data_IF_169533248232
#
_entry.id   IF_169533248232
#
_cell.length_a   1.000
_cell.length_b   1.000
_cell.length_c   1.000
_cell.angle_alpha   90.00
_cell.angle_beta   90.00
_cell.angle_gamma   90.00
#
_symmetry.space_group_name_H-M   'P 1'
#
loop_
_entity.id
_entity.type
_entity.pdbx_description
1 polymer ?
#
# COMPACT_ATOMS: atom_id res chain seq x y z
N UNK A 1 -16.64 -23.57 -10.04
CA UNK A 1 -17.65 -22.25 -9.08
C UNK A 1 -16.04 -21.55 -8.41
N UNK A 2 -15.57 -20.51 -9.81
CA UNK A 2 -14.52 -19.53 -9.02
C UNK A 2 -15.79 -18.53 -8.32
N UNK A 3 -16.02 -18.53 -7.19
CA UNK A 3 -16.88 -17.57 -6.45
C UNK A 3 -15.80 -16.56 -6.09
N UNK A 4 -15.98 -15.07 -6.97
CA UNK A 4 -15.43 -13.75 -6.41
C UNK A 4 -15.42 -13.32 -5.23
N UNK A 5 -14.81 -13.71 -4.26
CA UNK A 5 -14.90 -13.96 -3.00
C UNK A 5 -15.12 -12.31 -2.79
N UNK A 6 -16.03 -11.34 -2.10
CA UNK A 6 -16.14 -10.10 -1.47
C UNK A 6 -14.58 -9.83 -1.02
N UNK A 7 -14.01 -8.33 -1.32
CA UNK A 7 -12.66 -7.94 -1.02
C UNK A 7 -13.09 -6.86 -0.45
N UNK A 8 -12.41 -6.18 0.56
CA UNK A 8 -11.70 -5.12 0.94
C UNK A 8 -12.44 -3.69 0.08
N UNK A 9 -12.80 -3.01 0.08
CA UNK A 9 -13.57 -1.95 -0.58
C UNK A 9 -14.86 -2.13 -1.81
N UNK A 10 -15.19 -3.69 -1.37
CA UNK A 10 -16.42 -3.76 -2.46
C UNK A 10 -17.18 -2.89 -1.90
N UNK A 11 -18.20 -2.36 -2.67
CA UNK A 11 -19.26 -1.88 -2.23
C UNK A 11 -20.48 -3.20 -2.49
N UNK A 12 -21.51 -3.38 -1.12
CA UNK A 12 -22.68 -3.78 -1.61
C UNK A 12 -23.84 -3.80 -0.95
N UNK A 13 -25.08 -4.70 -1.40
CA UNK A 13 -26.14 -4.52 -1.23
C UNK A 13 -26.34 -5.72 0.12
N UNK A 14 -27.02 -5.38 1.14
CA UNK A 14 -27.35 -6.01 2.28
C UNK A 14 -28.99 -5.98 2.48
N UNK A 15 -29.22 -7.27 2.74
CA UNK A 15 -30.42 -7.79 3.73
C UNK A 15 -30.39 -8.18 5.12
N UNK A 16 -31.44 -6.72 5.67
CA UNK A 16 -31.43 -7.42 7.02
C UNK A 16 -32.56 -8.26 7.77
N UNK A 17 -32.16 -9.75 8.26
CA UNK A 17 -33.35 -9.86 8.81
C UNK A 17 -33.76 -9.69 10.53
N UNK A 18 -34.95 -10.34 10.19
CA UNK A 18 -35.78 -9.68 11.31
C UNK A 18 -35.07 -9.90 13.13
N UNK A 19 -34.16 -11.03 12.81
CA UNK A 19 -32.99 -11.21 14.32
C UNK A 19 -31.95 -10.24 13.95
N UNK A 20 -32.02 -9.16 12.77
CA UNK A 20 -30.70 -8.24 13.06
C UNK A 20 -29.34 -9.28 12.16
N UNK A 21 -29.29 -10.16 11.75
CA UNK A 21 -28.37 -10.07 10.96
C UNK A 21 -28.30 -10.06 9.68
N UNK A 22 -27.50 -9.74 9.50
CA UNK A 22 -27.36 -8.67 8.08
C UNK A 22 -26.58 -9.91 6.74
N UNK A 23 -27.18 -9.67 5.48
CA UNK A 23 -26.78 -10.93 4.31
C UNK A 23 -26.47 -10.21 3.22
N UNK A 24 -24.93 -10.56 2.80
CA UNK A 24 -24.70 -9.59 1.23
C UNK A 24 -25.53 -10.18 0.37
N UNK A 25 -26.34 -9.41 -0.56
CA UNK A 25 -27.26 -9.80 -1.34
C UNK A 25 -26.67 -9.81 -2.85
N UNK A 26 -25.54 -8.64 -3.15
CA UNK A 26 -25.42 -8.38 -4.08
C UNK A 26 -23.45 -7.78 -3.93
N UNK A 27 -22.76 -7.81 -4.73
CA UNK A 27 -21.62 -6.72 -5.30
C UNK A 27 -21.84 -6.34 -6.46
N UNK A 28 -21.70 -4.82 -5.84
CA UNK A 28 -21.65 -3.64 -7.13
C UNK A 28 -20.70 -4.04 -8.11
N UNK A 29 -20.46 -3.63 -9.56
CA UNK A 29 -19.50 -3.51 -10.02
C UNK A 29 -17.89 -2.77 -9.88
N UNK A 30 -17.11 -3.23 -9.83
CA UNK A 30 -15.74 -2.31 -9.16
C UNK A 30 -15.50 -1.91 -9.92
N UNK A 31 -15.24 -0.41 -10.24
CA UNK A 31 -14.14 0.56 -10.34
C UNK A 31 -13.10 0.01 -11.41
N UNK A 32 -12.40 -0.40 -10.26
CA UNK A 32 -11.02 -1.30 -10.31
C UNK A 32 -10.71 -2.12 -9.24
N UNK A 33 -9.67 -2.91 -9.39
CA UNK A 33 -9.00 -3.56 -8.21
C UNK A 33 -7.60 -4.37 -8.03
N UNK A 34 -6.97 -4.79 -6.65
CA UNK A 34 -5.29 -4.93 -6.99
C UNK A 34 -5.51 -6.51 -6.58
N UNK A 35 -4.89 -6.84 -7.60
CA UNK A 35 -4.90 -8.93 -7.07
C UNK A 35 -3.57 -9.12 -6.70
N UNK A 36 -3.46 -10.50 -5.81
CA UNK A 36 -2.57 -11.37 -5.36
C UNK A 36 -1.95 -12.38 -5.87
N UNK A 37 -0.96 -12.93 -6.30
CA UNK A 37 -1.15 -14.30 -6.95
C UNK A 37 0.12 -14.43 -5.80
N UNK A 38 -1.23 -16.11 -5.51
CA UNK A 38 -0.96 -16.83 -4.54
C UNK A 38 0.99 -17.98 -5.13
N UNK A 39 1.40 -17.53 -4.45
CA UNK A 39 3.12 -18.24 -4.16
C UNK A 39 3.42 -19.44 -4.78
N UNK A 40 1.58 -20.04 -4.25
CA UNK A 40 1.41 -21.56 -4.21
C UNK A 40 1.00 -21.91 -6.04
N UNK A 41 1.29 -23.46 -6.27
CA UNK A 41 0.43 -23.71 -7.92
C UNK A 41 -0.74 -23.47 -7.91
N UNK A 42 -1.44 -22.80 -6.69
CA UNK A 42 -2.73 -22.67 -6.92
C UNK A 42 -2.99 -21.15 -8.01
N UNK A 43 -3.49 -21.84 -9.30
CA UNK A 43 -4.31 -20.88 -10.33
C UNK A 43 -5.15 -19.58 -9.34
N UNK A 44 -5.22 -19.15 -8.37
CA UNK A 44 -6.23 -18.58 -7.66
C UNK A 44 -5.65 -17.44 -7.37
N UNK A 45 -5.94 -16.03 -8.19
CA UNK A 45 -5.75 -14.49 -7.56
C UNK A 45 -6.72 -14.50 -6.39
N UNK A 46 -5.77 -13.40 -5.56
CA UNK A 46 -6.84 -12.85 -3.96
C UNK A 46 -6.75 -11.57 -4.79
N UNK A 47 -8.03 -11.23 -4.48
CA UNK A 47 -8.42 -9.52 -4.24
C UNK A 47 -8.11 -8.61 -3.05
N UNK A 48 -7.08 -7.89 -3.08
CA UNK A 48 -6.70 -7.24 -1.88
C UNK A 48 -7.39 -6.12 -1.65
N UNK A 49 -7.56 -5.46 -2.77
CA UNK A 49 -8.48 -4.45 -2.83
C UNK A 49 -9.21 -3.98 -3.54
N UNK A 50 -10.10 -3.59 -3.52
CA UNK A 50 -11.27 -2.93 -4.97
C UNK A 50 -11.75 -1.54 -4.65
N UNK A 51 -12.01 -1.01 -5.54
CA UNK A 51 -12.43 0.49 -5.73
C UNK A 51 -11.56 1.39 -5.27
N UNK A 52 -10.06 1.46 -4.83
CA UNK A 52 -9.57 2.34 -4.71
C UNK A 52 -9.04 3.80 -5.64
N UNK A 53 -9.50 5.16 -4.66
CA UNK A 53 -8.62 5.88 -5.83
C UNK A 53 -7.05 5.70 -6.24
N UNK A 54 -6.28 5.48 -5.17
CA UNK A 54 -4.83 5.59 -5.60
C UNK A 54 -3.99 4.27 -4.63
N UNK A 55 -3.05 3.67 -5.04
CA UNK A 55 -2.05 2.49 -4.05
C UNK A 55 -0.49 3.88 -4.05
N UNK A 56 -0.10 3.75 -2.62
CA UNK A 56 1.07 3.94 -2.24
C UNK A 56 1.65 2.81 -2.29
N UNK A 57 3.16 3.40 -2.80
CA UNK A 57 4.10 1.89 -3.18
C UNK A 57 5.01 2.46 -1.91
N UNK A 58 4.96 2.02 -0.63
CA UNK A 58 6.14 1.98 0.29
C UNK A 58 7.72 1.87 0.44
N UNK A 59 8.45 2.45 0.04
CA UNK A 59 9.75 1.66 -0.88
C UNK A 59 11.11 1.87 0.34
N UNK A 60 11.91 1.32 0.25
CA UNK A 60 13.13 1.64 1.10
C UNK A 60 14.50 1.36 0.42
N UNK A 61 15.26 2.44 0.31
CA UNK A 61 16.68 2.11 -0.92
C UNK A 61 17.12 1.25 0.01
N UNK A 62 17.39 1.14 1.62
CA UNK A 62 18.15 0.10 2.47
C UNK A 62 17.53 0.01 3.33
N UNK A 63 17.62 -1.37 4.74
CA UNK A 63 16.69 -1.41 5.65
C UNK A 63 15.30 -1.53 5.77
N UNK A 64 14.54 -2.89 4.96
CA UNK A 64 14.71 -3.37 3.60
C UNK A 64 14.78 -2.97 2.71
N UNK A 65 16.07 -3.32 1.79
CA UNK A 65 16.41 -3.34 0.38
C UNK A 65 14.84 -3.54 -0.89
N UNK A 66 14.28 -2.45 -1.06
CA UNK A 66 13.18 -2.56 -1.83
C UNK A 66 13.69 -2.68 -3.52
N UNK A 67 13.93 -4.20 -4.01
CA UNK A 67 14.21 -3.70 -5.27
C UNK A 67 13.48 -2.97 -6.64
N UNK A 68 13.93 -2.80 -7.87
CA UNK A 68 13.20 -2.35 -8.89
C UNK A 68 12.41 -3.27 -9.50
N UNK A 69 13.02 -4.06 -9.42
CA UNK A 69 12.24 -5.54 -10.06
C UNK A 69 10.64 -5.59 -8.97
N UNK A 70 10.53 -5.61 -8.17
CA UNK A 70 9.98 -5.74 -6.98
C UNK A 70 8.46 -4.28 -7.51
N UNK A 71 9.62 -3.27 -7.60
CA UNK A 71 8.73 -1.61 -8.09
C UNK A 71 8.08 -1.79 -8.74
N UNK A 72 8.45 -2.13 -10.28
CA UNK A 72 8.45 -2.51 -11.62
C UNK A 72 7.12 -3.59 -12.14
N UNK A 73 7.24 -4.47 -10.78
CA UNK A 73 5.84 -5.68 -11.30
C UNK A 73 4.77 -5.20 -10.64
N UNK A 74 5.00 -4.26 -9.03
CA UNK A 74 3.69 -3.81 -8.88
C UNK A 74 3.02 -2.59 -9.21
N UNK A 75 3.76 -1.78 -10.08
CA UNK A 75 3.79 -0.73 -10.85
C UNK A 75 2.65 -1.51 -12.50
N UNK A 76 3.27 -2.37 -13.38
CA UNK A 76 2.44 -2.76 -14.05
C UNK A 76 1.53 -3.79 -13.81
N UNK A 77 1.44 -4.36 -12.30
CA UNK A 77 0.35 -4.76 -12.14
C UNK A 77 -1.21 -3.53 -11.73
N UNK A 78 -0.69 -2.55 -11.22
CA UNK A 78 -1.53 -1.48 -10.39
C UNK A 78 -2.24 -0.95 -12.14
N UNK A 79 -1.16 -0.58 -12.91
CA UNK A 79 -1.77 -0.55 -14.83
C UNK A 79 -2.82 -1.36 -14.74
N UNK A 80 -2.45 -2.43 -15.40
CA UNK A 80 -3.07 -3.37 -15.40
C UNK A 80 -4.50 -3.53 -15.27
N UNK A 81 -4.97 -3.11 -13.76
CA UNK A 81 -6.33 -2.56 -12.88
C UNK A 81 -6.96 -1.35 -13.24
N UNK A 82 -5.82 -0.31 -13.81
CA UNK A 82 -6.50 0.93 -13.44
C UNK A 82 -6.03 1.95 -11.95
N UNK A 83 -4.94 1.56 -11.28
CA UNK A 83 -5.17 1.97 -9.96
C UNK A 83 -3.57 2.93 -10.09
N UNK A 84 -4.29 4.16 -9.51
CA UNK A 84 -2.86 5.10 -10.13
C UNK A 84 -1.77 5.21 -8.58
N UNK A 85 -0.50 5.10 -9.38
CA UNK A 85 0.26 4.92 -7.95
C UNK A 85 0.95 5.80 -7.66
N UNK A 86 1.89 6.10 -6.63
CA UNK A 86 2.50 6.94 -6.14
C UNK A 86 3.42 6.31 -5.27
N UNK A 87 4.68 6.36 -6.02
CA UNK A 87 6.21 5.75 -4.90
C UNK A 87 6.45 6.60 -3.36
N UNK A 88 6.39 6.11 -2.30
CA UNK A 88 6.72 6.73 -1.31
C UNK A 88 8.01 6.18 -0.53
N UNK A 89 9.00 6.87 -0.39
CA UNK A 89 10.62 6.54 0.10
C UNK A 89 10.76 6.90 1.53
N UNK A 90 10.60 5.55 2.04
CA UNK A 90 10.65 6.54 3.62
C UNK A 90 12.17 5.83 4.08
N UNK A 91 12.84 6.26 5.56
CA UNK A 91 13.75 6.14 5.70
C UNK A 91 14.74 7.19 5.52
N UNK A 92 14.49 7.98 4.81
CA UNK A 92 15.78 8.72 4.36
C UNK A 92 16.57 9.67 5.07
N UNK A 93 16.23 9.71 6.43
CA UNK A 93 17.35 9.61 7.74
C UNK A 93 18.74 8.47 7.68
N UNK A 94 18.20 7.15 6.97
CA UNK A 94 19.34 6.49 6.76
C UNK A 94 20.56 6.36 6.05
N UNK A 95 20.48 7.13 4.70
CA UNK A 95 20.67 7.07 3.57
C UNK A 95 22.09 8.10 3.32
N UNK A 96 22.98 7.45 3.24
CA UNK A 96 24.01 8.17 3.12
C UNK A 96 25.54 8.13 2.11
N UNK A 97 25.91 8.87 1.76
CA UNK A 97 26.67 8.35 0.21
C UNK A 97 26.14 7.42 -0.78
N UNK A 98 26.45 6.32 -0.93
CA UNK A 98 25.88 5.63 -2.10
C UNK A 98 24.55 5.01 -2.13
N UNK A 99 24.07 4.95 -1.10
CA UNK A 99 22.46 4.92 -0.51
C UNK A 99 21.84 6.36 -1.04
N UNK A 100 22.18 7.58 -0.51
CA UNK A 100 21.66 8.82 -1.00
C UNK A 100 21.82 9.15 -2.38
N UNK A 101 22.87 8.16 -3.27
CA UNK A 101 23.39 8.71 -5.24
C UNK A 101 21.51 7.66 -5.34
N UNK A 102 21.81 6.89 -5.03
CA UNK A 102 21.07 5.65 -5.46
C UNK A 102 19.60 6.49 -5.70
N UNK A 103 19.35 6.50 -4.19
CA UNK A 103 17.38 6.82 -4.03
C UNK A 103 17.26 8.38 -4.53
N UNK A 104 18.13 9.22 -4.98
CA UNK A 104 18.11 10.39 -5.75
C UNK A 104 17.65 9.83 -7.58
N UNK A 105 18.83 9.02 -7.62
CA UNK A 105 18.32 8.19 -8.82
C UNK A 105 17.45 7.40 -9.56
N UNK A 106 16.86 6.88 -8.30
CA UNK A 106 15.22 6.22 -8.46
C UNK A 106 14.45 7.47 -8.41
N UNK A 107 14.08 8.06 -7.88
CA UNK A 107 13.48 9.46 -7.91
C UNK A 107 13.34 9.94 -9.06
N UNK A 108 14.18 10.05 -9.28
CA UNK A 108 14.75 10.91 -10.78
C UNK A 108 13.99 9.84 -11.91
N UNK A 109 14.48 8.58 -12.00
CA UNK A 109 13.87 7.48 -12.83
C UNK A 109 12.41 7.47 -13.01
N UNK A 110 11.94 7.24 -11.79
CA UNK A 110 10.53 7.14 -11.67
C UNK A 110 9.35 8.08 -11.83
N UNK A 111 9.98 9.53 -11.60
CA UNK A 111 9.76 10.20 -11.80
C UNK A 111 9.39 10.85 -13.34
N UNK A 112 10.65 10.46 -13.88
CA UNK A 112 10.70 10.91 -15.55
C UNK A 112 9.34 9.94 -15.62
N UNK A 113 9.48 8.55 -15.95
CA UNK A 113 8.61 7.65 -16.12
C UNK A 113 6.89 7.95 -16.23
N UNK A 114 6.83 8.80 -15.06
CA UNK A 114 5.58 9.69 -15.04
C UNK A 114 5.12 9.36 -13.73
N UNK A 115 5.88 8.64 -12.82
CA UNK A 115 5.00 8.03 -11.57
C UNK A 115 5.04 8.92 -10.22
N UNK A 116 4.40 9.57 -9.78
CA UNK A 116 4.87 10.76 -8.66
C UNK A 116 5.33 9.90 -7.33
N UNK A 117 6.72 10.82 -6.95
CA UNK A 117 7.55 10.05 -6.00
C UNK A 117 7.37 11.21 -5.04
N UNK A 118 7.40 10.56 -3.35
CA UNK A 118 7.48 11.30 -2.39
C UNK A 118 8.67 10.84 -1.43
N UNK A 119 9.74 11.83 -0.95
CA UNK A 119 10.17 11.21 0.24
C UNK A 119 9.64 11.65 1.59
N UNK A 120 10.23 10.48 2.33
CA UNK A 120 9.96 10.72 4.01
C UNK A 120 10.67 10.40 4.49
N UNK A 121 10.91 10.81 6.06
CA UNK A 121 11.10 10.27 7.64
C UNK A 121 9.93 10.01 8.56
N UNK A 122 9.84 8.77 8.75
CA UNK A 122 8.26 8.78 9.49
C UNK A 122 8.50 8.40 10.53
N UNK A 123 9.80 8.29 11.16
CA UNK A 123 10.50 8.33 12.43
C UNK A 123 10.39 9.76 13.16
N UNK A 124 11.21 10.76 12.18
CA UNK A 124 11.33 12.55 12.21
C UNK A 124 10.16 12.82 11.85
N UNK A 125 9.46 12.73 11.22
CA UNK A 125 7.85 12.79 10.73
C UNK A 125 7.89 14.37 9.40
N UNK A 126 9.03 13.71 9.08
CA UNK A 126 9.72 15.00 7.83
C UNK A 126 9.06 14.31 6.77
N UNK A 127 8.47 15.22 5.75
CA UNK A 127 7.70 14.88 4.65
C UNK A 127 5.77 14.03 4.80
N UNK A 128 5.50 13.58 6.28
CA UNK A 128 4.50 13.35 6.55
C UNK A 128 3.28 14.04 6.13
N UNK A 129 3.19 15.67 5.89
CA UNK A 129 2.21 16.66 5.69
C UNK A 129 2.03 16.29 4.46
N UNK A 130 2.48 16.10 3.69
CA UNK A 130 2.33 15.55 2.15
C UNK A 130 1.88 14.65 2.46
N UNK A 131 2.30 13.69 2.37
CA UNK A 131 1.58 12.34 2.56
C UNK A 131 -0.35 12.67 3.00
N UNK A 132 -0.13 13.00 4.28
CA UNK A 132 -1.33 13.38 4.73
C UNK A 132 -2.18 14.27 3.60
N UNK A 133 -1.43 14.76 3.52
CA UNK A 133 -2.66 15.99 2.39
C UNK A 133 -3.16 14.83 0.84
N UNK A 134 -2.33 14.02 0.39
CA UNK A 134 -2.40 13.37 -1.11
C UNK A 134 -3.34 12.07 -0.39
N UNK A 135 -3.59 12.14 1.20
CA UNK A 135 -4.34 10.80 1.56
C UNK A 135 -5.97 11.44 1.40
N UNK A 136 -6.20 12.59 2.03
CA UNK A 136 -7.35 13.55 2.22
C UNK A 136 -8.66 13.07 1.17
N UNK A 137 -9.60 12.96 1.33
CA UNK A 137 -10.44 12.65 0.82
C UNK A 137 -10.40 10.98 -0.05
N UNK A 138 -9.40 10.41 -0.01
CA UNK A 138 -8.97 9.20 -1.13
C UNK A 138 -9.21 7.87 0.09
N UNK A 139 -9.60 6.79 -1.29
CA UNK A 139 -9.58 5.50 -0.65
C UNK A 139 -8.21 4.74 -1.45
N UNK A 140 -7.14 5.11 -0.04
CA UNK A 140 -5.51 4.37 -0.74
C UNK A 140 -5.72 3.49 0.18
N UNK A 141 -4.96 2.34 -1.03
CA UNK A 141 -3.82 1.05 -0.74
C UNK A 141 -2.83 1.55 -0.18
N UNK A 142 -1.83 0.90 0.63
CA UNK A 142 -1.00 1.44 1.42
C UNK A 142 -0.24 -0.52 1.22
N UNK A 143 0.88 -0.10 0.30
CA UNK A 143 1.87 -2.01 -0.04
C UNK A 143 3.02 -1.07 0.30
N UNK A 144 3.69 -2.57 0.40
CA UNK A 144 5.17 -2.46 0.03
C UNK A 144 5.87 -3.50 1.04
N UNK A 145 7.25 -3.82 1.29
CA UNK A 145 7.77 -4.70 1.68
C UNK A 145 7.36 -4.98 3.51
N UNK A 146 7.51 -6.20 4.49
CA UNK A 146 7.85 -6.08 5.66
C UNK A 146 9.03 -5.36 6.00
N UNK A 147 8.38 -4.37 7.03
CA UNK A 147 9.73 -3.56 7.65
C UNK A 147 10.38 -2.19 6.92
N UNK A 148 9.51 -2.11 5.68
CA UNK A 148 9.63 -0.53 5.50
C UNK A 148 9.03 0.64 5.77
N UNK A 149 8.51 0.44 7.25
CA UNK A 149 8.08 1.17 7.70
C UNK A 149 5.79 1.59 7.92
N UNK A 150 5.30 0.45 6.90
CA UNK A 150 4.21 1.22 6.69
C UNK A 150 3.14 1.65 8.10
N UNK A 151 3.51 0.74 8.90
CA UNK A 151 2.84 0.77 10.56
C UNK A 151 3.27 2.25 10.97
N UNK A 152 4.32 1.89 11.15
CA UNK A 152 4.89 3.73 11.64
C UNK A 152 4.35 4.83 11.25
N UNK A 153 4.43 4.81 9.85
CA UNK A 153 3.55 5.86 8.83
C UNK A 153 2.23 6.10 9.25
N UNK A 154 1.02 5.11 9.51
CA UNK A 154 -0.26 4.73 9.53
C UNK A 154 -0.36 5.31 10.73
N UNK A 155 0.42 4.87 12.40
CA UNK A 155 0.53 5.40 13.69
C UNK A 155 0.62 6.91 13.51
N UNK A 156 1.45 7.78 12.62
CA UNK A 156 1.60 8.74 12.85
C UNK A 156 0.16 9.65 12.16
N UNK A 157 0.03 9.02 11.18
CA UNK A 157 -1.00 9.47 10.39
C UNK A 157 -2.72 9.89 11.22
N UNK A 158 -2.85 8.50 11.56
CA UNK A 158 -3.98 8.18 12.15
C UNK A 158 -3.95 8.22 13.52
N UNK A 159 -4.69 9.41 13.89
CA UNK A 159 -4.51 8.92 16.04
C UNK A 159 -5.51 8.31 16.64
N UNK A 160 -4.77 7.65 17.41
CA UNK A 160 -5.87 6.73 18.16
C UNK A 160 -5.45 5.42 17.52
N UNK A 161 -4.79 5.03 16.18
CA UNK A 161 -4.48 3.74 15.65
C UNK A 161 -2.81 3.34 16.08
N UNK A 162 -2.91 2.07 16.71
CA UNK A 162 -1.70 1.63 17.61
C UNK A 162 -1.96 0.19 16.88
N UNK A 163 -0.93 -0.08 15.58
CA UNK A 163 -0.57 -1.26 14.62
C UNK A 163 1.05 -1.65 15.41
N UNK A 164 0.92 -2.56 14.94
CA UNK A 164 2.62 -3.36 16.06
C UNK A 164 3.75 -2.64 14.44
N UNK A 165 4.31 -1.78 15.51
CA UNK A 165 5.87 -2.16 14.79
C UNK A 165 6.81 -3.12 14.60
N UNK A 166 7.56 -3.86 13.86
CA UNK A 166 7.97 -4.79 14.13
C UNK A 166 9.36 -4.07 13.92
N UNK A 167 10.41 -4.64 15.13
CA UNK A 167 12.05 -4.52 14.49
C UNK A 167 11.95 -5.73 13.26
N UNK A 168 12.98 -5.06 12.36
CA UNK A 168 13.50 -6.03 10.80
C UNK A 168 14.45 -7.01 12.08
N UNK A 169 13.72 -8.08 11.93
CA UNK A 169 14.67 -9.06 12.16
C UNK A 169 15.64 -9.54 10.90
N UNK A 170 16.88 -9.68 11.33
CA UNK A 170 18.25 -9.75 10.08
C UNK A 170 17.62 -11.15 9.87
N UNK A 171 16.72 -12.06 10.32
CA UNK A 171 16.46 -13.45 9.26
C UNK A 171 15.72 -13.55 7.96
N UNK A 172 14.84 -12.19 7.91
CA UNK A 172 13.86 -12.43 6.49
C UNK A 172 14.98 -11.44 5.25
N UNK A 173 16.12 -11.90 5.11
CA UNK A 173 16.24 -11.31 3.90
C UNK A 173 15.82 -12.03 2.44
N UNK A 174 15.34 -13.32 2.44
CA UNK A 174 15.10 -14.12 1.40
C UNK A 174 13.10 -14.23 1.38
N UNK A 175 12.74 -13.44 0.58
CA UNK A 175 11.32 -13.45 0.02
C UNK A 175 10.18 -12.79 1.27
N UNK A 176 10.44 -11.66 1.21
CA UNK A 176 9.41 -11.01 2.35
C UNK A 176 8.53 -11.08 1.93
N UNK A 177 7.51 -11.40 2.91
CA UNK A 177 5.53 -11.29 2.36
C UNK A 177 5.80 -9.67 2.43
N UNK A 178 5.00 -9.47 1.11
CA UNK A 178 3.95 -7.83 1.16
C UNK A 178 3.02 -8.00 1.66
N UNK A 179 3.04 -6.82 3.07
CA UNK A 179 2.03 -6.53 3.71
C UNK A 179 1.08 -4.84 3.07
N UNK A 180 -0.50 -5.30 3.29
CA UNK A 180 -1.15 -4.47 2.96
C UNK A 180 -1.96 -3.82 3.45
N UNK A 181 -1.98 -2.38 3.33
CA UNK A 181 -3.07 -1.67 4.45
C UNK A 181 -4.10 -1.09 3.62
N UNK A 182 -5.35 -1.12 4.08
CA UNK A 182 -6.43 -0.30 3.17
C UNK A 182 -6.99 0.88 4.08
N UNK A 183 -6.46 2.06 3.71
CA UNK A 183 -6.73 3.48 4.25
C UNK A 183 -7.95 4.36 3.45
N UNK A 184 -9.30 4.35 4.08
CA UNK A 184 -9.88 5.31 3.82
C UNK A 184 -9.92 6.42 5.00
N UNK A 185 -9.36 7.75 4.19
CA UNK A 185 -9.40 8.80 4.83
C UNK A 185 -10.56 9.59 5.02
N UNK A 186 -11.46 9.43 6.20
CA UNK A 186 -12.63 9.79 7.05
C UNK A 186 -12.01 11.07 7.28
N UNK A 187 -13.20 12.17 7.61
CA UNK A 187 -12.84 13.32 8.27
C UNK A 187 -11.99 13.24 9.69
N UNK A 188 -11.32 12.57 10.05
CA UNK A 188 -10.48 12.36 11.07
C UNK A 188 -9.09 12.83 11.16
N UNK A 189 -8.91 12.73 9.64
CA UNK A 189 -7.62 14.10 9.43
C UNK A 189 -7.69 15.25 9.78
N UNK A 190 -8.39 15.99 10.91
CA UNK A 190 -8.17 17.58 10.92
C UNK A 190 -6.75 17.59 11.87
#
# INVERSE_FOLDING_TARGET
RTTNPVAVGDRVDIDINTEGTAFITKIEDRKNYIIRRASNLSKQSHIIAANVDQAMLIVTVNYPITTTVFIDRFLATAEAYRVPVKLVFNKIDRYHGGDRELLDDLVTLYTTIGYPCSMLCARTEEGLDVLREDLKGRITLLSGHSGVGKSTIINKLIPGVNLRTGDISEYHNKGMPVSYTHLRAHETLR
#
